data_IF_597668612279
#
_entry.id   IF_597668612279
#
_cell.length_a   1.000
_cell.length_b   1.000
_cell.length_c   1.000
_cell.angle_alpha   90.00
_cell.angle_beta   90.00
_cell.angle_gamma   90.00
#
_symmetry.space_group_name_H-M   'P 1'
#
loop_
_entity.id
_entity.type
_entity.pdbx_description
1 polymer ?
#
# COMPACT_ATOMS: atom_id res chain seq x y z
N UNK A 1 -33.67 83.17 -38.43
CA UNK A 1 -32.78 83.67 -37.84
C UNK A 1 -32.49 83.45 -37.00
N UNK A 2 -31.81 81.98 -36.51
CA UNK A 2 -31.62 81.72 -34.46
C UNK A 2 -30.30 80.68 -35.48
N UNK A 3 -29.08 81.19 -35.05
CA UNK A 3 -27.71 80.63 -34.71
C UNK A 3 -27.66 79.44 -33.45
N UNK A 4 -27.87 78.12 -33.85
CA UNK A 4 -27.02 77.43 -32.85
C UNK A 4 -25.85 77.30 -32.78
N UNK A 5 -25.40 77.39 -31.50
CA UNK A 5 -23.62 77.02 -31.13
C UNK A 5 -23.44 75.50 -30.60
N UNK A 6 -22.87 75.18 -31.17
CA UNK A 6 -22.30 73.65 -31.22
C UNK A 6 -20.81 73.45 -30.09
N UNK A 7 -20.99 73.66 -29.53
CA UNK A 7 -20.44 73.08 -28.09
C UNK A 7 -19.75 71.78 -28.34
N UNK A 8 -18.54 72.12 -28.60
CA UNK A 8 -17.71 70.31 -29.33
C UNK A 8 -17.15 70.42 -27.32
N UNK A 9 -17.35 69.32 -27.12
CA UNK A 9 -16.89 68.75 -25.38
C UNK A 9 -15.75 67.63 -25.91
N UNK A 10 -14.41 68.40 -26.10
CA UNK A 10 -13.19 67.26 -26.21
C UNK A 10 -12.73 66.99 -25.29
N UNK A 11 -13.13 65.41 -25.07
CA UNK A 11 -12.92 64.53 -23.78
C UNK A 11 -11.01 64.13 -24.08
N UNK A 12 -10.53 64.44 -23.55
CA UNK A 12 -9.25 64.33 -23.09
C UNK A 12 -8.80 62.46 -23.40
N UNK A 13 -8.97 61.95 -23.64
CA UNK A 13 -7.93 60.67 -23.23
C UNK A 13 -6.49 60.80 -22.95
N UNK A 14 -6.16 60.78 -21.69
CA UNK A 14 -4.98 60.26 -20.84
C UNK A 14 -4.94 58.82 -20.85
N UNK A 15 -3.73 58.50 -21.84
CA UNK A 15 -3.52 57.36 -22.21
C UNK A 15 -2.75 56.63 -20.47
N UNK A 16 -3.20 55.76 -20.04
CA UNK A 16 -2.80 55.11 -18.83
C UNK A 16 -1.79 54.08 -19.30
N UNK A 17 -0.74 54.49 -18.93
CA UNK A 17 0.38 53.78 -19.39
C UNK A 17 0.31 52.85 -18.04
N UNK A 18 -0.03 51.52 -18.60
CA UNK A 18 0.07 50.12 -17.85
C UNK A 18 1.34 49.59 -18.41
N UNK A 19 2.07 49.91 -16.93
CA UNK A 19 3.45 49.70 -17.16
C UNK A 19 3.10 48.41 -16.86
N UNK A 20 3.80 47.57 -17.97
CA UNK A 20 3.87 46.06 -17.56
C UNK A 20 4.57 45.79 -16.79
N UNK A 21 5.00 45.43 -15.24
CA UNK A 21 5.40 44.95 -14.66
C UNK A 21 6.63 44.01 -14.91
N UNK A 22 7.06 43.96 -16.03
CA UNK A 22 8.69 43.13 -16.28
C UNK A 22 8.89 42.01 -14.85
N UNK A 23 8.69 40.59 -15.36
CA UNK A 23 9.32 39.80 -14.16
C UNK A 23 10.55 40.59 -13.95
N UNK A 24 10.52 40.45 -12.18
CA UNK A 24 11.81 41.10 -12.15
C UNK A 24 13.06 40.51 -12.37
N UNK A 25 13.87 40.62 -13.03
CA UNK A 25 15.41 40.14 -13.53
C UNK A 25 15.88 39.09 -12.48
N UNK A 26 15.90 38.36 -12.33
CA UNK A 26 16.47 37.31 -11.28
C UNK A 26 17.82 37.74 -11.07
N UNK A 27 18.15 38.08 -9.98
CA UNK A 27 19.87 38.58 -10.08
C UNK A 27 20.42 37.43 -10.38
N UNK A 28 21.75 37.39 -10.91
CA UNK A 28 22.69 36.33 -10.85
C UNK A 28 23.02 36.00 -9.62
N UNK A 29 23.41 36.71 -8.64
CA UNK A 29 23.45 36.59 -7.49
C UNK A 29 22.85 36.31 -6.59
N UNK A 30 21.30 36.31 -6.87
CA UNK A 30 20.56 36.40 -5.76
C UNK A 30 20.56 34.39 -5.65
N UNK A 31 21.16 34.04 -4.50
CA UNK A 31 21.34 32.43 -4.14
C UNK A 31 19.98 32.09 -3.38
N UNK A 32 18.69 31.47 -4.74
CA UNK A 32 17.66 31.19 -3.88
C UNK A 32 18.21 29.86 -3.01
N UNK A 33 18.57 30.17 -1.76
CA UNK A 33 18.58 29.54 -0.41
C UNK A 33 17.15 29.69 0.01
N UNK A 34 16.81 28.65 -0.17
CA UNK A 34 15.47 27.74 0.40
C UNK A 34 15.72 27.66 2.00
N UNK A 35 14.79 29.12 2.98
CA UNK A 35 15.49 28.92 4.01
C UNK A 35 15.58 27.34 5.05
N UNK A 36 14.90 26.85 4.51
CA UNK A 36 15.19 25.36 5.14
C UNK A 36 15.74 24.03 3.92
N UNK A 37 16.41 24.43 2.78
CA UNK A 37 17.20 23.88 2.52
C UNK A 37 17.51 22.17 2.52
N UNK A 38 18.48 22.60 3.90
CA UNK A 38 19.52 21.69 4.24
C UNK A 38 17.97 20.59 4.95
N UNK A 39 17.67 21.03 6.29
CA UNK A 39 16.82 20.34 7.01
C UNK A 39 16.03 19.61 5.44
N UNK A 40 15.14 20.05 4.94
CA UNK A 40 14.83 19.39 3.90
C UNK A 40 15.28 17.49 3.23
N UNK A 41 16.87 18.64 3.01
CA UNK A 41 17.40 17.56 2.19
C UNK A 41 18.11 16.62 2.95
N UNK A 42 17.74 16.76 4.40
CA UNK A 42 18.32 16.10 5.59
C UNK A 42 17.24 14.87 5.51
N UNK A 43 16.21 15.19 5.37
CA UNK A 43 14.61 14.52 5.73
C UNK A 43 14.03 13.66 4.56
N UNK A 44 14.63 14.16 3.05
CA UNK A 44 14.27 13.43 1.88
C UNK A 44 14.72 12.12 1.75
N UNK A 45 13.56 11.76 1.18
CA UNK A 45 13.69 10.17 1.02
C UNK A 45 12.91 9.71 -0.10
N UNK A 46 13.24 8.20 -0.96
CA UNK A 46 12.84 8.21 -2.20
C UNK A 46 12.25 6.80 -1.94
N UNK A 47 10.99 6.77 -2.84
CA UNK A 47 10.20 5.37 -2.55
C UNK A 47 10.05 4.99 -3.91
N UNK A 48 10.37 4.15 -4.34
CA UNK A 48 10.25 3.02 -5.62
C UNK A 48 8.66 2.49 -5.43
N UNK A 49 7.83 2.92 -6.40
CA UNK A 49 6.77 1.75 -6.81
C UNK A 49 6.95 0.77 -7.76
N UNK A 50 5.40 0.47 -8.22
CA UNK A 50 4.94 0.35 -9.46
C UNK A 50 4.85 1.20 -10.73
N UNK A 51 4.78 0.38 -11.76
CA UNK A 51 4.05 1.35 -13.17
C UNK A 51 2.98 1.79 -12.75
N UNK A 52 3.06 3.58 -13.42
CA UNK A 52 1.80 3.87 -12.99
C UNK A 52 0.25 3.77 -13.67
N UNK A 53 -0.50 3.93 -12.78
CA UNK A 53 -1.86 3.33 -12.91
C UNK A 53 -2.34 2.16 -12.39
N UNK A 54 -1.65 1.58 -11.61
CA UNK A 54 -1.21 0.49 -10.52
C UNK A 54 -1.90 1.15 -9.18
N UNK A 55 -2.45 0.18 -8.25
CA UNK A 55 -2.61 0.73 -7.04
C UNK A 55 -1.70 0.82 -6.46
N UNK A 56 -0.24 -0.15 -6.36
CA UNK A 56 0.46 0.38 -5.41
C UNK A 56 1.22 1.91 -6.02
N UNK A 57 0.94 2.35 -7.09
CA UNK A 57 1.56 3.96 -7.71
C UNK A 57 0.80 4.85 -7.19
N UNK A 58 -0.50 4.41 -7.05
CA UNK A 58 -1.44 5.23 -6.38
C UNK A 58 -1.28 5.57 -5.11
N UNK A 59 -0.90 4.33 -3.62
CA UNK A 59 -0.83 4.39 -2.63
C UNK A 59 0.26 5.45 -1.93
N UNK A 60 1.13 5.09 -3.17
CA UNK A 60 2.86 5.50 -2.67
C UNK A 60 2.80 7.17 -3.24
N UNK A 61 1.70 8.27 -3.86
CA UNK A 61 1.58 9.19 -4.22
C UNK A 61 0.45 9.86 -3.28
N UNK A 62 -0.34 8.50 -2.95
CA UNK A 62 -0.68 9.47 -1.56
C UNK A 62 -0.46 9.54 -0.29
N UNK A 63 1.08 8.59 -0.04
CA UNK A 63 1.74 8.34 0.88
C UNK A 63 2.58 9.70 1.06
N UNK A 64 3.45 10.69 -0.47
CA UNK A 64 3.97 11.07 -0.42
C UNK A 64 3.10 12.44 -0.03
N UNK A 65 1.99 12.81 -0.60
CA UNK A 65 1.15 14.11 -0.14
C UNK A 65 1.00 13.80 1.07
N UNK A 66 0.67 13.02 1.88
CA UNK A 66 -0.05 13.04 3.03
C UNK A 66 1.15 13.11 3.90
N UNK A 67 2.58 12.48 3.87
CA UNK A 67 4.06 12.61 4.76
C UNK A 67 4.57 13.76 4.51
N UNK A 68 4.50 14.55 3.47
CA UNK A 68 5.67 15.72 3.40
C UNK A 68 5.20 16.86 4.22
N UNK A 69 6.24 17.16 4.94
CA UNK A 69 6.12 18.42 5.44
C UNK A 69 7.64 18.91 5.46
N UNK A 70 7.84 20.13 6.74
CA UNK A 70 9.09 20.52 6.45
C UNK A 70 10.09 20.17 7.36
N UNK A 71 10.10 18.83 7.49
CA UNK A 71 11.16 17.54 8.11
C UNK A 71 11.57 16.47 6.85
N UNK A 72 10.48 16.19 6.37
CA UNK A 72 10.13 15.26 5.82
C UNK A 72 9.44 15.13 3.79
N UNK A 73 10.50 15.25 3.19
CA UNK A 73 10.47 15.40 1.78
C UNK A 73 9.90 13.62 1.41
N UNK A 74 8.93 13.14 0.62
CA UNK A 74 8.98 11.90 -0.20
C UNK A 74 8.74 11.83 -1.78
N UNK A 75 9.68 11.47 -2.42
CA UNK A 75 10.22 11.74 -3.54
C UNK A 75 9.58 10.08 -4.47
N UNK A 76 8.31 10.08 -5.25
CA UNK A 76 8.28 8.76 -5.51
C UNK A 76 8.70 8.31 -7.19
N UNK A 77 9.74 7.18 -7.22
CA UNK A 77 10.29 7.20 -8.37
C UNK A 77 9.12 5.66 -8.59
N UNK A 78 9.20 6.27 -10.52
CA UNK A 78 8.32 4.79 -11.19
C UNK A 78 9.30 3.55 -10.89
N UNK A 79 8.67 2.19 -10.63
CA UNK A 79 9.32 1.48 -10.49
C UNK A 79 8.88 0.42 -12.05
N UNK A 80 9.96 -1.03 -11.69
CA UNK A 80 9.26 -2.16 -12.85
C UNK A 80 8.11 -2.78 -12.44
N UNK A 81 8.14 -3.32 -10.81
CA UNK A 81 7.44 -3.87 -9.93
C UNK A 81 7.96 -4.47 -9.23
N UNK A 82 7.28 -5.18 -8.40
CA UNK A 82 7.90 -5.84 -6.80
C UNK A 82 9.35 -6.36 -6.94
N UNK A 83 9.36 -7.58 -8.21
CA UNK A 83 10.83 -8.13 -8.46
C UNK A 83 11.69 -7.32 -8.33
N UNK A 84 11.74 -5.83 -9.34
CA UNK A 84 12.54 -5.43 -9.74
C UNK A 84 13.19 -4.54 -8.60
N UNK A 85 12.04 -3.93 -8.10
CA UNK A 85 11.89 -3.39 -7.00
C UNK A 85 13.22 -3.83 -5.68
N UNK A 86 12.76 -4.76 -5.86
CA UNK A 86 13.88 -5.52 -4.91
C UNK A 86 15.47 -5.32 -4.98
N UNK A 87 16.07 -5.09 -6.14
CA UNK A 87 17.43 -5.12 -7.00
C UNK A 87 17.66 -3.59 -6.80
N UNK A 88 16.70 -2.86 -6.83
CA UNK A 88 16.98 -1.23 -7.15
C UNK A 88 16.60 -0.84 -5.57
N UNK A 89 16.12 -1.51 -4.65
CA UNK A 89 16.58 -1.28 -3.25
C UNK A 89 17.73 -1.57 -2.71
N UNK A 90 18.02 -2.67 -3.08
CA UNK A 90 19.54 -3.61 -2.42
C UNK A 90 20.53 -2.76 -3.21
N UNK A 91 20.88 -2.02 -4.62
CA UNK A 91 21.82 -1.89 -5.49
C UNK A 91 21.63 -0.30 -6.13
N UNK A 92 20.62 0.45 -5.87
CA UNK A 92 20.63 1.39 -6.53
C UNK A 92 20.83 2.44 -5.21
N UNK A 93 21.87 3.50 -5.04
CA UNK A 93 22.36 4.66 -4.39
C UNK A 93 21.40 5.48 -4.34
N UNK A 94 20.06 5.89 -4.75
CA UNK A 94 19.12 7.20 -4.98
C UNK A 94 17.85 6.10 -3.95
N UNK A 95 17.86 4.83 -4.01
CA UNK A 95 16.49 4.26 -3.37
C UNK A 95 16.56 3.99 -2.36
N UNK A 96 15.34 4.80 -1.60
CA UNK A 96 15.84 4.45 -0.21
C UNK A 96 14.66 3.32 0.59
N UNK A 97 13.47 3.09 -0.35
CA UNK A 97 12.65 2.07 0.20
C UNK A 97 11.64 2.28 -1.08
N UNK A 98 10.90 1.29 -0.72
CA UNK A 98 9.92 0.28 -1.83
C UNK A 98 8.50 -0.17 -1.83
N UNK A 99 7.96 -0.39 -2.32
CA UNK A 99 6.73 -1.12 -2.27
C UNK A 99 7.17 -2.12 -3.01
N UNK A 100 6.91 -3.61 -2.25
CA UNK A 100 7.08 -4.92 -2.38
C UNK A 100 6.48 -5.99 -2.10
N UNK A 101 6.10 -7.28 -2.68
CA UNK A 101 4.96 -8.25 -2.12
C UNK A 101 6.30 -9.37 -1.26
N UNK A 102 5.43 -10.00 -0.29
CA UNK A 102 6.05 -10.26 0.68
C UNK A 102 6.56 -11.51 0.31
N UNK A 103 6.12 -11.94 -0.97
CA UNK A 103 6.43 -13.44 -1.47
C UNK A 103 7.57 -13.38 -2.85
N UNK A 104 8.31 -12.22 -2.86
CA UNK A 104 9.45 -11.91 -4.14
C UNK A 104 10.43 -12.64 -3.35
N UNK A 105 11.59 -12.33 -2.14
CA UNK A 105 12.26 -13.03 -1.63
C UNK A 105 11.96 -14.47 -2.49
N UNK A 106 11.30 -15.60 -1.52
CA UNK A 106 11.13 -16.43 -2.11
C UNK A 106 11.51 -16.89 -3.78
N UNK A 107 10.99 -16.03 -4.26
CA UNK A 107 11.35 -16.31 -5.89
C UNK A 107 12.27 -16.19 -6.08
N UNK A 108 13.09 -14.97 -5.40
CA UNK A 108 14.50 -14.79 -5.34
C UNK A 108 15.40 -16.15 -5.08
N UNK A 109 15.40 -16.61 -4.17
CA UNK A 109 15.63 -18.17 -3.32
C UNK A 109 15.80 -18.85 -4.28
N UNK A 110 14.59 -19.40 -5.02
CA UNK A 110 14.10 -20.28 -5.92
C UNK A 110 15.17 -20.50 -7.14
N UNK A 111 14.55 -19.06 -7.93
CA UNK A 111 15.18 -19.03 -8.78
C UNK A 111 16.82 -18.54 -9.46
N UNK A 112 16.83 -17.65 -8.34
CA UNK A 112 18.46 -17.25 -8.45
C UNK A 112 19.26 -17.79 -7.33
N UNK A 113 18.68 -19.20 -6.68
CA UNK A 113 19.86 -19.22 -5.54
C UNK A 113 20.22 -18.20 -4.69
N UNK A 114 19.06 -17.12 -4.04
CA UNK A 114 20.14 -15.79 -3.61
C UNK A 114 19.60 -16.34 -2.06
N UNK A 115 19.68 -17.21 -1.20
CA UNK A 115 19.46 -17.35 0.12
C UNK A 115 19.04 -15.96 1.08
N UNK A 116 20.00 -15.44 0.98
CA UNK A 116 20.29 -14.08 1.82
C UNK A 116 19.72 -13.10 1.60
N UNK A 117 18.89 -12.82 0.61
CA UNK A 117 18.31 -11.84 0.15
C UNK A 117 16.89 -10.73 0.92
N UNK A 118 16.47 -11.88 1.46
CA UNK A 118 15.47 -11.72 2.49
C UNK A 118 16.39 -11.15 4.12
N UNK A 119 17.23 -11.29 4.49
CA UNK A 119 18.11 -11.20 5.57
C UNK A 119 18.51 -9.54 5.41
N UNK A 120 18.87 -8.93 4.05
CA UNK A 120 19.19 -7.62 3.90
C UNK A 120 18.36 -6.61 3.59
N UNK A 121 16.98 -6.80 4.00
CA UNK A 121 15.35 -6.20 3.86
C UNK A 121 14.73 -6.29 5.32
N UNK A 122 14.21 -5.09 5.15
CA UNK A 122 13.20 -4.80 6.29
C UNK A 122 11.78 -4.13 5.90
N UNK A 123 10.62 -4.91 6.29
CA UNK A 123 9.60 -4.04 6.34
C UNK A 123 8.88 -2.44 7.70
N UNK A 124 8.35 -2.16 7.04
CA UNK A 124 8.28 -1.02 7.55
C UNK A 124 6.17 -1.29 7.85
N UNK A 125 5.82 -1.21 6.76
CA UNK A 125 4.33 -1.60 7.15
C UNK A 125 3.75 -2.43 6.38
N UNK A 126 2.13 -3.12 6.16
CA UNK A 126 2.11 -3.62 5.42
C UNK A 126 0.82 -2.91 4.75
N UNK A 127 0.86 -3.02 3.86
CA UNK A 127 0.28 -1.59 2.69
C UNK A 127 -0.98 -2.47 2.37
N UNK A 128 -1.00 -3.47 1.62
CA UNK A 128 -2.60 -4.11 1.48
C UNK A 128 -2.13 -5.71 1.28
N UNK A 129 -3.54 -6.95 0.80
CA UNK A 129 -3.12 -8.02 0.11
C UNK A 129 -3.38 -8.35 -1.24
N UNK A 130 -2.73 -8.75 -1.63
CA UNK A 130 -2.78 -9.48 -3.13
C UNK A 130 -3.12 -11.02 -3.05
N UNK A 131 -4.34 -11.21 -3.42
CA UNK A 131 -4.94 -12.53 -3.75
C UNK A 131 -4.27 -13.34 -5.09
N UNK A 132 -4.37 -14.49 -4.96
CA UNK A 132 -3.88 -15.14 -6.27
C UNK A 132 -4.76 -15.87 -6.77
N UNK A 133 -5.30 -15.50 -8.10
CA UNK A 133 -6.37 -15.40 -9.40
C UNK A 133 -5.76 -16.70 -9.74
N UNK A 134 -6.28 -17.88 -10.17
CA UNK A 134 -5.81 -18.40 -11.26
C UNK A 134 -7.60 -18.33 -11.28
N UNK A 135 -7.79 -18.46 -13.22
CA UNK A 135 -8.77 -19.27 -13.96
C UNK A 135 -8.35 -20.19 -14.88
N UNK A 136 -9.46 -21.01 -14.62
CA UNK A 136 -9.69 -22.22 -15.49
C UNK A 136 -10.28 -22.69 -16.06
N UNK A 137 -10.62 -23.67 -16.97
CA UNK A 137 -11.75 -24.25 -17.25
C UNK A 137 -12.32 -25.41 -16.08
N UNK A 138 -13.70 -25.71 -16.14
CA UNK A 138 -14.14 -25.79 -14.67
C UNK A 138 -13.80 -27.82 -14.37
N UNK A 139 -12.93 -28.34 -15.37
CA UNK A 139 -12.19 -29.27 -14.76
C UNK A 139 -10.99 -29.50 -14.57
N UNK A 140 -10.52 -28.21 -14.10
CA UNK A 140 -9.17 -28.09 -13.21
C UNK A 140 -9.91 -27.43 -12.04
N UNK A 141 -10.22 -28.37 -10.93
CA UNK A 141 -10.43 -27.87 -9.83
C UNK A 141 -9.69 -27.15 -8.46
N UNK A 142 -8.34 -27.58 -8.46
CA UNK A 142 -7.71 -27.00 -7.20
C UNK A 142 -6.51 -26.94 -8.39
N UNK A 143 -5.42 -26.28 -7.71
CA UNK A 143 -3.97 -25.78 -8.27
C UNK A 143 -3.58 -26.96 -8.74
N UNK A 144 -3.87 -28.56 -7.66
CA UNK A 144 -3.13 -29.19 -7.66
C UNK A 144 -3.54 -30.15 -9.51
N UNK A 145 -4.54 -29.82 -9.91
CA UNK A 145 -4.65 -30.28 -11.78
C UNK A 145 -3.83 -29.62 -12.46
N UNK A 146 -3.08 -28.52 -11.87
CA UNK A 146 -2.55 -27.89 -12.90
C UNK A 146 -1.14 -28.86 -13.07
N UNK A 147 -0.70 -29.73 -12.52
CA UNK A 147 0.46 -30.54 -13.58
C UNK A 147 0.43 -31.03 -14.55
N UNK A 148 1.43 -30.84 -15.25
CA UNK A 148 1.46 -30.68 -16.75
C UNK A 148 0.99 -30.20 -17.95
N UNK A 149 -0.12 -29.19 -17.39
CA UNK A 149 -0.88 -27.98 -17.77
C UNK A 149 0.10 -26.97 -18.44
N UNK A 150 0.15 -26.20 -19.43
CA UNK A 150 0.11 -24.62 -19.74
C UNK A 150 -0.55 -23.93 -18.85
N UNK A 151 0.12 -22.86 -18.55
CA UNK A 151 -0.32 -21.91 -17.39
C UNK A 151 0.18 -20.11 -17.87
N UNK A 152 -0.26 -19.68 -18.34
CA UNK A 152 -0.12 -18.33 -18.47
C UNK A 152 0.20 -17.66 -17.34
N UNK A 153 1.48 -17.15 -17.15
CA UNK A 153 1.94 -15.97 -16.11
C UNK A 153 2.26 -15.38 -16.35
N UNK A 154 1.48 -14.01 -16.46
CA UNK A 154 2.18 -12.31 -16.25
C UNK A 154 3.77 -12.47 -15.37
N UNK A 155 4.65 -11.61 -16.53
CA UNK A 155 5.89 -11.56 -15.82
C UNK A 155 5.98 -10.95 -14.78
N UNK A 156 5.25 -9.77 -14.60
CA UNK A 156 5.54 -8.85 -13.44
C UNK A 156 4.46 -9.10 -12.15
N UNK A 157 2.91 -9.74 -12.37
CA UNK A 157 2.28 -9.91 -11.69
C UNK A 157 1.74 -11.16 -11.33
N UNK A 158 2.30 -12.19 -12.04
CA UNK A 158 1.89 -14.02 -12.10
C UNK A 158 3.20 -14.72 -11.80
N UNK A 159 3.93 -14.90 -12.89
CA UNK A 159 5.13 -15.19 -12.71
C UNK A 159 5.84 -15.58 -11.34
N UNK A 160 6.57 -14.69 -10.63
CA UNK A 160 6.94 -15.09 -9.83
C UNK A 160 5.92 -15.55 -8.65
N UNK A 161 4.96 -15.48 -8.45
CA UNK A 161 4.53 -16.00 -7.27
C UNK A 161 4.11 -17.44 -7.57
N UNK A 162 3.12 -17.71 -8.82
CA UNK A 162 3.37 -19.40 -9.40
C UNK A 162 4.51 -20.14 -9.29
N UNK A 163 5.63 -19.15 -10.02
CA UNK A 163 6.88 -20.02 -9.61
C UNK A 163 7.16 -20.07 -7.97
N UNK A 164 6.71 -19.28 -7.38
CA UNK A 164 7.04 -19.62 -5.74
C UNK A 164 6.06 -20.89 -5.33
N UNK A 165 4.80 -20.87 -5.45
CA UNK A 165 3.75 -21.55 -5.05
C UNK A 165 3.53 -23.02 -6.05
N UNK A 166 4.16 -22.87 -7.29
CA UNK A 166 4.01 -24.39 -8.23
C UNK A 166 5.30 -25.10 -7.45
N UNK A 167 6.48 -24.70 -7.10
CA UNK A 167 7.60 -25.09 -7.12
C UNK A 167 7.65 -26.03 -5.28
N UNK A 168 7.00 -24.88 -4.12
CA UNK A 168 6.95 -25.31 -2.61
C UNK A 168 5.91 -26.19 -3.15
N UNK A 169 4.59 -26.39 -3.56
CA UNK A 169 3.87 -27.31 -3.80
C UNK A 169 4.02 -28.44 -5.21
N UNK A 170 5.20 -28.91 -5.20
CA UNK A 170 5.89 -30.14 -6.24
C UNK A 170 4.87 -29.72 -7.43
N UNK A 171 4.36 -28.76 -8.00
CA UNK A 171 3.51 -29.48 -9.21
C UNK A 171 4.52 -29.10 -10.37
N UNK A 172 4.49 -29.53 -11.48
CA UNK A 172 5.78 -29.14 -12.41
C UNK A 172 4.33 -28.99 -13.47
N UNK A 173 4.45 -27.75 -14.10
CA UNK A 173 4.09 -27.32 -15.16
C UNK A 173 4.59 -26.14 -16.46
N UNK A 174 3.82 -25.67 -17.32
CA UNK A 174 4.74 -25.09 -18.40
C UNK A 174 3.92 -24.02 -18.33
N UNK A 175 5.18 -22.64 -17.60
CA UNK A 175 4.62 -21.62 -17.70
C UNK A 175 5.11 -20.81 -18.99
N UNK A 176 3.94 -20.33 -19.90
CA UNK A 176 3.90 -19.39 -20.64
C UNK A 176 4.09 -17.59 -20.35
N UNK A 177 5.18 -17.21 -20.54
CA UNK A 177 5.20 -15.75 -19.53
C UNK A 177 4.94 -14.98 -20.30
N UNK A 178 3.79 -14.03 -20.37
CA UNK A 178 3.69 -13.02 -21.38
C UNK A 178 3.80 -11.90 -20.65
N UNK A 179 3.66 -10.30 -21.04
CA UNK A 179 3.23 -9.43 -20.54
C UNK A 179 2.39 -8.77 -20.25
N UNK A 180 1.05 -8.80 -20.63
CA UNK A 180 -0.43 -8.09 -21.05
C UNK A 180 -1.07 -9.48 -20.02
N UNK A 181 -2.03 -9.06 -19.62
CA UNK A 181 -2.84 -10.16 -18.64
C UNK A 181 -4.24 -10.58 -19.67
N UNK A 182 -4.47 -8.71 -20.24
CA UNK A 182 -5.69 -9.25 -21.45
C UNK A 182 -5.54 -10.21 -22.35
N UNK A 183 -4.56 -10.29 -22.87
CA UNK A 183 -3.78 -11.58 -24.03
C UNK A 183 -3.52 -12.68 -23.17
N UNK A 184 -3.35 -12.72 -22.10
CA UNK A 184 -3.14 -14.02 -21.17
C UNK A 184 -4.39 -15.00 -21.01
N UNK A 185 -5.22 -14.55 -20.26
CA UNK A 185 -6.32 -14.66 -20.17
C UNK A 185 -7.33 -15.14 -21.11
N UNK A 186 -7.57 -14.17 -22.44
CA UNK A 186 -8.02 -14.48 -23.58
C UNK A 186 -7.21 -15.90 -24.38
N UNK A 187 -6.24 -16.30 -23.97
CA UNK A 187 -5.58 -17.61 -24.44
C UNK A 187 -6.48 -18.90 -23.70
N UNK A 188 -6.43 -18.39 -22.42
CA UNK A 188 -7.18 -19.25 -21.61
C UNK A 188 -8.55 -19.50 -22.06
N UNK A 189 -9.47 -18.78 -22.58
CA UNK A 189 -10.72 -18.38 -22.95
C UNK A 189 -10.91 -19.25 -23.99
N UNK A 190 -9.74 -19.27 -25.17
CA UNK A 190 -9.91 -19.34 -26.51
C UNK A 190 -9.32 -21.01 -26.36
N UNK A 191 -8.91 -21.41 -25.24
CA UNK A 191 -8.92 -22.86 -25.39
C UNK A 191 -7.21 -22.99 -25.34
N UNK A 192 -6.40 -22.49 -25.92
CA UNK A 192 -4.70 -22.25 -26.03
C UNK A 192 -3.75 -22.22 -24.83
N UNK A 193 -4.30 -21.79 -23.81
CA UNK A 193 -3.82 -22.51 -22.67
C UNK A 193 -4.74 -23.03 -21.28
N UNK A 194 -4.46 -23.60 -20.70
CA UNK A 194 -4.98 -24.22 -19.66
C UNK A 194 -5.59 -23.31 -18.53
N UNK A 195 -4.64 -22.58 -18.05
CA UNK A 195 -4.86 -21.80 -16.78
C UNK A 195 -4.32 -20.21 -17.13
N UNK A 196 -4.96 -19.16 -16.33
CA UNK A 196 -4.50 -18.11 -16.74
C UNK A 196 -3.85 -17.85 -14.89
N UNK A 197 -2.81 -17.27 -14.50
CA UNK A 197 -2.31 -16.68 -12.74
C UNK A 197 -1.82 -15.43 -13.20
N UNK A 198 -2.26 -14.45 -11.45
CA UNK A 198 -1.84 -13.02 -11.22
C UNK A 198 -1.91 -13.19 -9.76
N UNK A 199 -1.30 -12.31 -9.29
CA UNK A 199 -0.98 -12.03 -8.14
C UNK A 199 -1.28 -10.56 -8.33
N UNK A 200 -2.69 -10.45 -7.49
CA UNK A 200 -3.18 -8.90 -7.25
C UNK A 200 -4.09 -8.31 -6.61
N UNK A 201 -4.72 -7.81 -5.94
CA UNK A 201 -5.53 -7.00 -4.80
C UNK A 201 -6.67 -7.34 -5.37
N UNK A 202 -7.67 -7.93 -4.76
CA UNK A 202 -8.88 -8.21 -4.79
C UNK A 202 -9.89 -7.28 -4.78
N UNK A 203 -10.96 -6.70 -5.62
CA UNK A 203 -11.36 -7.15 -6.64
C UNK A 203 -10.40 -6.93 -8.26
N UNK A 204 -10.32 -8.08 -9.08
CA UNK A 204 -9.84 -7.28 -10.22
C UNK A 204 -10.68 -7.35 -10.77
N UNK A 205 -10.80 -6.20 -12.15
CA UNK A 205 -12.18 -5.71 -12.99
C UNK A 205 -11.89 -6.79 -14.39
N UNK A 206 -10.64 -7.16 -14.81
CA UNK A 206 -10.77 -7.82 -16.01
C UNK A 206 -11.15 -9.56 -15.76
N UNK A 207 -10.92 -9.99 -13.95
CA UNK A 207 -11.36 -11.76 -14.06
C UNK A 207 -13.22 -11.25 -13.59
N UNK A 208 -13.76 -9.88 -12.56
CA UNK A 208 -15.27 -9.67 -12.45
C UNK A 208 -15.64 -9.61 -13.54
N UNK A 209 -15.18 -8.96 -14.74
CA UNK A 209 -16.36 -8.81 -16.00
C UNK A 209 -15.80 -9.50 -16.75
N UNK A 210 -15.19 -10.93 -16.57
CA UNK A 210 -15.20 -12.01 -17.95
C UNK A 210 -16.46 -12.49 -18.27
N UNK A 211 -16.51 -12.30 -19.54
CA UNK A 211 -17.75 -12.86 -19.97
C UNK A 211 -18.19 -14.77 -19.74
N UNK A 212 -18.57 -14.73 -19.58
CA UNK A 212 -18.61 -16.99 -19.11
C UNK A 212 -19.85 -17.49 -18.87
N UNK A 213 -20.87 -16.79 -20.03
CA UNK A 213 -22.46 -17.28 -20.13
C UNK A 213 -22.38 -18.33 -19.92
N UNK A 214 -21.79 -18.97 -20.67
CA UNK A 214 -21.36 -20.93 -21.52
C UNK A 214 -20.98 -21.37 -19.65
N UNK A 215 -20.57 -20.66 -18.50
CA UNK A 215 -19.84 -21.04 -17.39
C UNK A 215 -18.89 -22.23 -17.33
N UNK A 216 -17.99 -21.94 -18.24
CA UNK A 216 -17.09 -23.47 -18.87
C UNK A 216 -15.96 -22.76 -17.84
N UNK A 217 -15.92 -21.53 -17.01
CA UNK A 217 -14.44 -21.05 -16.58
C UNK A 217 -15.01 -20.77 -15.30
N UNK A 218 -14.32 -20.73 -14.10
CA UNK A 218 -14.08 -20.45 -13.00
C UNK A 218 -12.99 -20.10 -12.58
N UNK A 219 -13.04 -19.23 -11.02
CA UNK A 219 -12.06 -19.69 -10.17
C UNK A 219 -11.05 -20.58 -9.42
N UNK A 220 -9.94 -21.16 -9.94
CA UNK A 220 -9.71 -22.42 -9.02
C UNK A 220 -8.87 -21.99 -7.78
N UNK A 221 -9.54 -23.36 -6.94
CA UNK A 221 -9.25 -23.67 -5.63
C UNK A 221 -7.64 -23.66 -5.34
N UNK A 222 -6.82 -22.81 -4.77
CA UNK A 222 -5.68 -22.99 -3.65
C UNK A 222 -5.72 -23.52 -2.15
N UNK A 223 -5.73 -24.69 -1.97
CA UNK A 223 -5.92 -25.10 -0.63
C UNK A 223 -4.69 -24.51 0.37
N UNK A 224 -4.65 -23.91 1.44
CA UNK A 224 -4.17 -23.72 2.71
C UNK A 224 -3.00 -24.70 3.21
N UNK A 225 -1.85 -25.29 2.19
CA UNK A 225 -1.22 -26.34 2.63
C UNK A 225 -0.17 -26.04 3.49
N UNK A 226 0.58 -26.60 4.50
CA UNK A 226 1.33 -26.41 5.33
C UNK A 226 2.83 -25.96 4.60
N UNK A 227 3.17 -26.69 3.40
CA UNK A 227 4.41 -26.29 2.62
C UNK A 227 4.29 -24.73 2.38
N UNK A 228 3.69 -23.74 2.36
CA UNK A 228 3.11 -22.68 1.88
C UNK A 228 2.80 -21.60 3.08
N UNK A 229 2.90 -21.94 4.40
CA UNK A 229 1.99 -21.56 5.05
C UNK A 229 3.32 -20.46 5.89
N UNK A 230 4.12 -20.48 5.77
CA UNK A 230 5.85 -19.28 6.16
C UNK A 230 5.60 -17.96 5.06
N UNK A 231 4.85 -18.35 4.27
CA UNK A 231 5.08 -17.13 2.59
C UNK A 231 3.63 -16.30 2.73
N UNK A 232 2.63 -17.41 2.98
CA UNK A 232 1.10 -16.93 2.23
C UNK A 232 0.38 -16.78 3.28
N UNK A 233 -0.83 -15.92 3.39
CA UNK A 233 -1.49 -15.89 4.11
C UNK A 233 -3.15 -16.88 3.73
N UNK A 234 -3.64 -17.49 4.04
CA UNK A 234 -5.38 -17.89 3.45
C UNK A 234 -6.40 -17.24 3.39
N UNK A 235 -6.82 -16.72 1.99
CA UNK A 235 -7.56 -15.59 1.50
C UNK A 235 -8.86 -16.61 1.46
N UNK A 236 -10.13 -16.11 0.44
CA UNK A 236 -10.72 -16.16 -0.09
C UNK A 236 -11.48 -15.53 -1.25
N UNK A 237 -11.97 -15.47 -2.16
CA UNK A 237 -12.91 -15.28 -3.24
C UNK A 237 -14.35 -15.74 -3.03
N UNK A 238 -15.73 -14.52 -3.20
CA UNK A 238 -17.18 -14.65 -3.00
C UNK A 238 -17.48 -14.55 -4.23
N UNK A 239 -18.72 -15.16 -4.46
CA UNK A 239 -19.77 -14.82 -5.54
C UNK A 239 -20.24 -13.41 -6.15
N UNK A 240 -20.02 -12.64 -4.53
CA UNK A 240 -20.06 -10.99 -5.02
C UNK A 240 -18.94 -10.63 -5.54
N UNK A 241 -18.24 -11.14 -5.39
CA UNK A 241 -16.53 -10.21 -5.71
C UNK A 241 -16.34 -10.55 -7.48
N UNK A 242 -16.70 -11.82 -7.19
CA UNK A 242 -17.14 -12.64 -8.84
C UNK A 242 -18.40 -13.50 -9.40
N UNK A 243 -19.02 -12.47 -9.86
CA UNK A 243 -20.37 -13.33 -10.30
C UNK A 243 -20.47 -14.05 -11.25
N UNK A 244 -19.46 -13.93 -12.05
CA UNK A 244 -18.95 -14.66 -13.35
C UNK A 244 -18.49 -16.02 -13.03
N UNK A 245 -17.52 -16.19 -12.13
CA UNK A 245 -16.90 -16.80 -11.98
C UNK A 245 -16.73 -18.16 -10.70
N UNK A 246 -17.63 -17.39 -9.98
CA UNK A 246 -17.90 -18.50 -8.63
C UNK A 246 -19.69 -18.84 -8.70
N UNK A 247 -20.34 -19.42 -8.59
CA UNK A 247 -21.73 -19.99 -8.20
C UNK A 247 -22.26 -18.76 -7.28
N UNK A 248 -23.05 -18.66 -7.15
CA UNK A 248 -24.09 -18.01 -6.31
C UNK A 248 -23.64 -18.64 -4.83
N UNK A 249 -23.49 -17.52 -3.92
CA UNK A 249 -23.57 -18.23 -2.15
C UNK A 249 -22.17 -19.25 -2.56
N UNK A 250 -21.49 -19.01 -3.03
CA UNK A 250 -20.26 -20.12 -3.01
C UNK A 250 -18.92 -19.24 -2.52
N UNK A 251 -17.84 -19.82 -2.31
CA UNK A 251 -16.74 -19.23 -1.81
C UNK A 251 -15.03 -19.92 -2.38
N UNK A 252 -14.55 -19.69 -2.80
CA UNK A 252 -13.27 -20.47 -3.33
C UNK A 252 -11.91 -19.84 -2.79
N UNK A 253 -11.53 -20.58 -2.14
CA UNK A 253 -10.18 -20.71 -1.11
C UNK A 253 -9.25 -19.84 -2.54
N UNK A 254 -8.27 -19.68 -1.46
CA UNK A 254 -7.07 -18.81 -2.37
C UNK A 254 -6.19 -18.49 -1.19
N UNK A 255 -4.64 -17.63 -1.78
CA UNK A 255 -3.67 -16.90 -1.12
C UNK A 255 -3.64 -15.71 -1.41
N UNK A 256 -3.21 -15.33 -0.24
CA UNK A 256 -2.72 -14.17 -0.34
C UNK A 256 -1.20 -13.65 0.10
N UNK A 257 -0.73 -12.62 -0.50
CA UNK A 257 0.67 -12.48 -0.39
C UNK A 257 0.75 -10.79 0.33
N UNK A 258 1.11 -9.89 1.25
CA UNK A 258 1.14 -8.73 1.82
C UNK A 258 1.82 -7.63 0.90
N UNK A 259 1.54 -6.65 0.40
CA UNK A 259 2.12 -6.00 -0.38
C UNK A 259 3.07 -4.84 0.71
N UNK A 260 4.01 -4.86 1.00
CA UNK A 260 4.68 -4.11 1.95
C UNK A 260 5.76 -2.98 1.47
N UNK A 261 5.62 -1.74 2.47
CA UNK A 261 6.44 -1.05 1.95
C UNK A 261 7.34 -1.52 3.11
N UNK A 262 8.82 -1.39 2.43
CA UNK A 262 10.56 -2.25 2.67
C UNK A 262 11.05 -1.25 2.53
N UNK A 263 12.54 -1.41 3.47
CA UNK A 263 13.79 -0.51 2.34
C UNK A 263 14.86 -1.90 3.20
N UNK A 264 16.19 -1.17 2.71
CA UNK A 264 17.65 -2.38 3.62
C UNK A 264 17.53 -2.15 4.91
N UNK A 265 18.51 -2.75 4.73
CA UNK A 265 18.45 -2.98 6.61
C UNK A 265 19.86 -2.01 7.14
N UNK A 266 19.43 -0.60 7.59
CA UNK A 266 20.60 -0.08 7.17
C UNK A 266 21.37 0.25 8.69
N UNK A 267 22.29 0.35 8.47
CA UNK A 267 23.30 0.57 9.95
C UNK A 267 21.99 1.55 10.92
N UNK A 268 21.91 1.47 11.57
CA UNK A 268 21.29 2.56 13.04
C UNK A 268 22.09 3.66 12.75
N UNK A 269 23.77 4.08 12.84
CA UNK A 269 24.50 4.98 12.88
C UNK A 269 24.34 6.02 11.14
N UNK A 270 23.93 4.94 10.28
CA UNK A 270 23.88 5.82 8.69
C UNK A 270 22.91 6.95 8.73
N UNK A 271 22.91 7.89 7.64
CA UNK A 271 22.17 8.91 7.43
C UNK A 271 20.92 8.39 6.88
N UNK A 272 20.76 7.40 6.00
CA UNK A 272 19.89 6.64 5.36
C UNK A 272 18.71 6.08 6.57
N UNK A 273 19.36 5.79 7.66
CA UNK A 273 18.68 4.73 8.97
C UNK A 273 18.12 6.23 9.02
N UNK A 274 18.52 7.27 9.74
CA UNK A 274 17.64 8.72 10.03
C UNK A 274 16.91 8.99 8.96
N UNK A 275 17.00 8.99 8.20
CA UNK A 275 16.17 9.57 7.03
C UNK A 275 14.69 9.02 7.12
N UNK A 276 15.30 7.56 6.75
CA UNK A 276 13.96 6.37 6.84
C UNK A 276 12.92 6.31 8.00
N UNK A 277 14.12 6.66 9.50
CA UNK A 277 13.50 6.58 10.86
C UNK A 277 12.09 8.00 10.96
N UNK A 278 13.20 9.00 10.48
CA UNK A 278 12.15 10.50 10.16
C UNK A 278 10.59 10.23 9.28
N UNK A 279 11.19 9.79 8.29
CA UNK A 279 9.55 9.10 7.62
C UNK A 279 8.71 8.22 8.41
N UNK A 280 9.17 6.93 9.28
CA UNK A 280 8.46 6.58 9.74
C UNK A 280 7.99 6.91 10.49
N UNK A 281 8.44 7.58 11.71
CA UNK A 281 7.77 9.01 12.76
C UNK A 281 6.09 9.74 11.95
N UNK A 282 6.54 10.19 10.69
CA UNK A 282 6.07 10.98 9.99
C UNK A 282 4.29 10.21 9.55
N UNK A 283 5.14 8.89 8.91
CA UNK A 283 3.75 7.89 8.39
C UNK A 283 3.32 8.03 9.06
N UNK A 284 3.71 6.98 10.64
CA UNK A 284 2.92 6.22 11.38
C UNK A 284 2.09 7.11 12.16
N UNK A 285 2.13 8.42 12.66
CA UNK A 285 1.92 9.50 13.35
C UNK A 285 0.54 9.67 12.28
N UNK A 286 0.56 9.46 11.14
CA UNK A 286 -1.09 10.03 10.27
C UNK A 286 -1.73 9.19 9.48
N UNK A 287 -1.11 7.60 10.04
CA UNK A 287 -2.19 6.44 9.23
C UNK A 287 -3.56 6.59 9.42
N UNK A 288 -4.42 7.22 10.49
CA UNK A 288 -5.16 7.89 10.59
C UNK A 288 -6.04 8.53 9.33
N UNK A 289 -5.14 9.53 8.65
CA UNK A 289 -5.07 10.18 7.49
C UNK A 289 -5.28 9.11 5.82
N UNK A 290 -4.50 8.50 5.97
CA UNK A 290 -5.12 7.40 5.06
C UNK A 290 -6.42 6.94 4.02
N UNK A 291 -7.23 6.60 5.40
CA UNK A 291 -8.36 6.09 5.45
C UNK A 291 -9.68 7.11 5.31
N UNK A 292 -9.01 8.73 4.48
CA UNK A 292 -10.30 9.03 4.52
C UNK A 292 -9.72 9.62 2.85
N UNK A 293 -10.88 9.98 2.19
CA UNK A 293 -11.17 10.69 1.20
C UNK A 293 -10.53 12.05 0.66
N UNK A 294 -9.42 11.83 -0.28
CA UNK A 294 -9.30 11.41 -1.40
C UNK A 294 -8.21 10.17 -1.69
N UNK A 295 -8.15 9.86 -0.47
CA UNK A 295 -7.09 8.93 -0.69
C UNK A 295 -8.04 7.37 -1.44
N UNK A 296 -7.11 6.07 -1.81
CA UNK A 296 -7.73 5.04 -1.95
C UNK A 296 -7.72 4.19 -1.23
N UNK A 297 -9.33 3.63 -1.23
CA UNK A 297 -9.85 2.67 -0.62
C UNK A 297 -9.16 1.34 -0.04
N UNK A 298 -8.22 1.17 -0.85
CA UNK A 298 -7.10 -0.27 -0.32
C UNK A 298 -6.02 0.32 1.14
N UNK A 299 -6.08 1.79 1.26
CA UNK A 299 -5.49 2.01 2.37
C UNK A 299 -5.72 1.74 3.70
N UNK A 300 -7.26 1.36 3.94
CA UNK A 300 -7.98 0.64 4.63
C UNK A 300 -7.40 -0.90 5.06
N UNK A 301 -6.86 -1.90 4.26
CA UNK A 301 -6.18 -2.78 4.26
C UNK A 301 -4.54 -2.70 4.59
N UNK A 302 -4.04 -1.54 5.11
CA UNK A 302 -2.95 -0.92 5.71
C UNK A 302 -2.77 -1.35 6.92
N UNK A 303 -1.56 -1.77 7.38
CA UNK A 303 -1.26 -1.81 8.90
C UNK A 303 -0.05 -1.33 9.03
N UNK A 304 0.04 -0.88 10.39
CA UNK A 304 1.57 -0.32 10.83
C UNK A 304 1.81 -1.38 11.78
N UNK A 305 0.78 -2.05 12.25
CA UNK A 305 1.41 -3.14 13.49
C UNK A 305 1.42 -4.52 12.80
N UNK A 306 0.80 -4.95 11.65
CA UNK A 306 0.61 -6.28 11.71
C UNK A 306 1.89 -7.07 11.24
N UNK A 307 2.19 -8.51 11.83
CA UNK A 307 3.13 -9.33 11.77
C UNK A 307 3.21 -9.85 10.34
N UNK A 308 4.59 -10.26 9.55
CA UNK A 308 4.67 -10.43 8.54
C UNK A 308 5.17 -12.11 8.45
N UNK A 309 4.58 -13.06 7.96
CA UNK A 309 5.25 -14.40 8.30
C UNK A 309 7.05 -14.33 7.25
N UNK A 310 8.11 -14.61 7.81
CA UNK A 310 9.15 -14.52 7.55
C UNK A 310 10.19 -13.51 7.17
N UNK A 311 9.24 -12.19 7.94
CA UNK A 311 10.01 -11.04 7.72
C UNK A 311 10.48 -9.98 8.93
N UNK A 312 11.54 -9.55 9.05
CA UNK A 312 11.94 -8.71 10.32
C UNK A 312 11.54 -7.17 9.90
N UNK A 313 11.01 -6.68 11.30
CA UNK A 313 10.67 -5.24 10.90
C UNK A 313 12.03 -4.28 10.96
N UNK A 314 11.65 -3.37 10.33
CA UNK A 314 12.74 -2.20 10.36
C UNK A 314 12.44 -1.62 11.84
N UNK A 315 13.90 -1.46 12.14
CA UNK A 315 14.28 -1.00 13.61
C UNK A 315 13.38 -0.20 14.22
N UNK A 316 13.33 1.29 13.42
CA UNK A 316 12.46 2.10 13.76
C UNK A 316 11.46 2.12 14.24
N UNK A 317 10.76 1.16 12.79
CA UNK A 317 9.35 0.56 12.81
C UNK A 317 8.92 0.50 14.28
N UNK A 318 9.44 -0.81 14.85
CA UNK A 318 9.03 -1.68 15.79
C UNK A 318 9.53 -0.59 17.24
N UNK A 319 11.06 0.22 17.29
CA UNK A 319 10.63 1.55 18.46
C UNK A 319 9.69 2.18 18.56
N UNK A 320 8.93 2.75 17.14
CA UNK A 320 7.67 3.68 17.40
C UNK A 320 6.64 2.93 17.63
N UNK A 321 6.44 1.73 17.55
CA UNK A 321 5.13 1.07 17.92
C UNK A 321 5.19 0.70 19.46
N UNK A 322 6.52 0.03 19.94
CA UNK A 322 6.41 -0.38 21.35
C UNK A 322 6.62 0.61 22.21
N UNK A 323 6.89 1.98 22.31
CA UNK A 323 6.99 2.93 22.45
C UNK A 323 4.96 3.34 22.33
N UNK A 324 4.56 3.75 21.71
CA UNK A 324 3.23 4.37 21.44
C UNK A 324 1.97 3.04 22.32
N UNK A 325 2.63 1.62 22.49
CA UNK A 325 1.79 0.74 23.03
C UNK A 325 2.16 1.10 24.06
N UNK A 326 3.59 0.99 25.08
CA UNK A 326 3.82 1.56 26.49
C UNK A 326 2.98 2.57 26.75
N UNK A 327 3.06 3.92 25.83
CA UNK A 327 2.38 4.91 26.03
C UNK A 327 1.01 4.68 26.57
N UNK A 328 0.28 4.02 25.23
CA UNK A 328 -1.20 3.83 25.77
C UNK A 328 -1.22 2.79 27.12
N UNK A 329 -0.79 2.09 27.33
CA UNK A 329 -0.94 1.33 28.36
C UNK A 329 -0.87 2.00 29.41
N UNK A 330 0.06 2.95 29.80
CA UNK A 330 0.32 3.35 30.86
C UNK A 330 -0.78 4.80 30.86
N UNK A 331 -1.16 5.41 29.78
CA UNK A 331 -2.76 5.98 30.02
C UNK A 331 -3.51 5.50 30.14
N UNK A 332 -3.91 3.88 30.23
CA UNK A 332 -4.84 3.55 30.32
C UNK A 332 -4.87 3.25 31.30
N UNK A 333 -3.67 2.66 32.28
CA UNK A 333 -3.40 2.64 33.83
C UNK A 333 -4.18 3.71 34.81
N UNK A 334 -3.39 4.87 33.85
CA UNK A 334 -3.99 6.19 34.76
C UNK A 334 -5.31 6.74 34.82
N UNK A 335 -6.05 6.57 33.40
CA UNK A 335 -7.53 6.31 33.58
C UNK A 335 -7.73 5.55 34.86
N UNK A 336 -7.53 4.28 34.26
CA UNK A 336 -8.41 3.80 35.67
C UNK A 336 -8.15 3.83 37.37
N UNK A 337 -6.83 4.40 37.33
CA UNK A 337 -6.94 5.13 38.70
C UNK A 337 -7.54 6.12 38.62
N UNK A 338 -7.24 6.84 37.69
CA UNK A 338 -8.24 8.32 37.95
C UNK A 338 -10.04 7.68 37.73
N UNK A 339 -10.35 6.99 37.26
CA UNK A 339 -11.22 6.28 37.22
C UNK A 339 -11.99 5.19 38.85
N UNK A 340 -11.26 4.86 39.25
CA UNK A 340 -11.74 4.28 40.23
C UNK A 340 -11.74 5.23 41.56
N UNK A 341 -10.77 6.69 41.11
CA UNK A 341 -11.09 7.40 42.55
C UNK A 341 -12.35 8.61 41.69
N UNK A 342 -12.46 8.48 40.81
CA UNK A 342 -13.91 8.86 40.31
C UNK A 342 -15.03 8.46 41.43
N UNK A 343 -14.79 6.87 41.36
CA UNK A 343 -16.25 5.73 41.16
C UNK A 343 -16.39 6.09 43.37
N UNK A 344 -15.32 6.34 44.13
CA UNK A 344 -14.87 6.70 45.29
C UNK A 344 -15.70 7.81 45.46
N UNK A 345 -16.08 8.72 44.88
CA UNK A 345 -16.02 9.86 45.37
C UNK A 345 -17.75 10.10 44.76
N UNK A 346 -18.33 9.19 44.07
CA UNK A 346 -19.40 9.61 43.91
C UNK A 346 -20.38 8.50 44.68
N UNK A 347 -20.33 7.12 44.98
CA UNK A 347 -21.12 5.99 45.43
C UNK A 347 -20.30 4.93 46.06
N UNK A 348 -20.23 4.39 47.51
CA UNK A 348 -20.03 3.56 48.40
C UNK A 348 -20.75 2.30 47.71
N UNK A 349 -20.91 1.95 46.58
CA UNK A 349 -22.03 0.71 46.05
C UNK A 349 -21.11 -0.34 45.29
N UNK A 350 -21.48 -1.53 45.09
CA UNK A 350 -20.84 -2.31 44.00
C UNK A 350 -21.53 -2.18 42.83
N UNK A 351 -21.29 -1.96 42.04
CA UNK A 351 -21.67 -1.66 40.46
C UNK A 351 -21.88 -3.27 39.85
N UNK A 352 -22.98 -3.10 39.55
CA UNK A 352 -23.08 -4.71 38.02
C UNK A 352 -22.01 -3.60 36.71
N UNK A 353 -21.74 -5.01 35.81
CA UNK A 353 -20.39 -4.87 34.42
C UNK A 353 -21.15 -3.70 33.61
N UNK A 354 -22.62 -3.67 33.39
CA UNK A 354 -23.00 -3.24 32.70
C UNK A 354 -23.09 -1.67 33.36
N UNK A 355 -23.21 -1.44 34.51
CA UNK A 355 -23.29 0.04 34.86
C UNK A 355 -21.86 0.29 35.39
N UNK A 356 -21.19 -0.32 35.60
CA UNK A 356 -19.54 0.15 35.31
C UNK A 356 -18.81 0.45 33.43
N UNK A 357 -19.72 -0.01 32.88
CA UNK A 357 -19.02 0.55 31.36
C UNK A 357 -20.27 2.01 31.16
N UNK A 358 -21.09 2.24 31.81
CA UNK A 358 -22.15 3.69 31.43
C UNK A 358 -21.44 4.57 32.20
N UNK A 359 -20.76 4.32 33.39
CA UNK A 359 -19.75 4.89 34.13
C UNK A 359 -18.55 5.36 33.80
N UNK A 360 -18.40 4.37 33.23
CA UNK A 360 -16.69 4.38 32.81
C UNK A 360 -16.99 5.55 31.14
N UNK A 361 -17.78 5.63 30.13
CA UNK A 361 -18.29 6.62 29.43
C UNK A 361 -18.29 7.53 29.52
N UNK A 362 -19.18 8.24 31.07
CA UNK A 362 -19.42 9.20 31.48
C UNK A 362 -18.17 9.42 32.22
N UNK A 363 -17.24 8.91 32.73
CA UNK A 363 -16.03 9.41 33.15
C UNK A 363 -14.75 10.01 31.65
N UNK A 364 -14.93 9.57 30.62
CA UNK A 364 -14.58 9.81 29.53
C UNK A 364 -14.60 10.70 29.04
N UNK A 365 -16.03 11.17 29.04
CA UNK A 365 -16.65 12.56 28.22
C UNK A 365 -16.34 13.62 29.53
N UNK A 366 -16.68 13.46 31.03
CA UNK A 366 -15.91 14.54 32.29
C UNK A 366 -14.48 14.92 31.57
N UNK A 367 -13.51 13.61 31.06
CA UNK A 367 -12.32 13.89 31.08
C UNK A 367 -12.13 14.44 29.93
N UNK A 368 -12.90 14.45 28.64
CA UNK A 368 -12.53 15.59 27.66
C UNK A 368 -12.94 17.19 27.69
N UNK A 369 -14.05 17.17 28.34
CA UNK A 369 -14.47 18.62 28.49
C UNK A 369 -13.80 19.64 29.82
N UNK A 370 -12.62 18.51 30.40
CA UNK A 370 -11.39 19.24 31.28
C UNK A 370 -10.72 20.12 30.81
N UNK A 371 -10.43 19.24 29.47
CA UNK A 371 -9.14 19.92 28.33
C UNK A 371 -9.44 21.13 27.83
#
# INVERSE_FOLDING_TARGET
MKRLLLASLLLCLVPGVITAQTPGSLDPNETWVLPNRDRVNEGTVTIISAPVGGVTSILMSDLARVVDNDQVRVLQVIGKGPVQNVVDILDLKSIDMGAVVSDVPEFYKLQYRLPDIGSRLRYIAKLYDNEIHIVAPTSIKTVFDLADKKVMAPKDVGFYAAKSIFTRLNIKCTFDVQTDDTLALQKVVNGEADAWIVSTGKVMPIARNLKNEDGRLHLVSIPYDTRIQDIYLPSTFSSDEYPNLIPKGQKVETLAASTLLITYNWPEKSDRYRRVAKFVDAFFSKIDEFDKPPRHPKWREASIAATIPGWQRFKAAQDWLDLHQRSAASTAAADSEEFKQFLSQRSPGKFSDAELVKLYDAFLEWKRNQR
#
